data_IF_160695518248
#
_entry.id   IF_160695518248
#
_cell.length_a   1.000
_cell.length_b   1.000
_cell.length_c   1.000
_cell.angle_alpha   90.00
_cell.angle_beta   90.00
_cell.angle_gamma   90.00
#
_symmetry.space_group_name_H-M   'P 1'
#
loop_
_entity.id
_entity.type
_entity.pdbx_description
1 polymer ?
#
# COMPACT_ATOMS: atom_id res chain seq x y z
N UNK A 1 3.22 24.15 16.84
CA UNK A 1 3.17 23.64 17.45
C UNK A 1 3.05 22.25 17.20
N UNK A 2 4.00 21.66 17.64
CA UNK A 2 4.02 20.11 16.93
C UNK A 2 2.99 19.29 18.35
N UNK A 3 2.22 18.30 18.28
CA UNK A 3 1.72 17.75 19.19
C UNK A 3 2.99 16.88 19.90
N UNK A 4 3.13 17.01 21.60
CA UNK A 4 3.97 16.43 22.62
C UNK A 4 3.84 14.74 22.39
N UNK A 5 3.55 14.05 21.36
CA UNK A 5 3.54 12.74 21.10
C UNK A 5 4.90 12.11 20.44
N UNK A 6 5.33 10.95 21.00
CA UNK A 6 6.69 10.21 20.75
C UNK A 6 6.71 10.28 19.14
N UNK A 7 7.68 10.24 18.96
CA UNK A 7 8.08 10.20 17.42
C UNK A 7 7.77 8.12 16.71
N UNK A 8 7.75 7.46 18.17
CA UNK A 8 7.19 6.18 17.39
C UNK A 8 5.43 6.41 16.76
N UNK A 9 5.01 7.18 17.53
CA UNK A 9 3.27 7.45 17.24
C UNK A 9 3.61 8.03 15.74
N UNK A 10 4.10 8.76 15.45
CA UNK A 10 4.34 9.44 13.95
C UNK A 10 4.63 8.52 13.46
N UNK A 11 5.44 7.70 13.05
CA UNK A 11 6.33 6.94 12.18
C UNK A 11 5.47 5.40 12.18
N UNK A 12 4.40 4.87 12.83
CA UNK A 12 4.19 3.78 12.38
C UNK A 12 2.54 3.81 12.77
N UNK A 13 1.66 2.78 11.79
CA UNK A 13 0.53 2.67 11.58
C UNK A 13 -0.03 1.60 12.01
N UNK A 14 0.53 0.55 12.30
CA UNK A 14 0.68 -0.47 12.91
C UNK A 14 0.88 -1.11 14.10
N UNK A 15 0.74 -1.73 14.74
CA UNK A 15 0.54 -2.26 16.54
C UNK A 15 0.63 -3.74 16.80
N UNK A 16 1.45 -4.26 17.32
CA UNK A 16 1.42 -5.50 17.71
C UNK A 16 0.43 -5.64 18.94
N UNK A 17 0.82 -4.44 19.90
CA UNK A 17 0.01 -4.48 20.99
C UNK A 17 0.28 -2.85 21.70
N UNK A 18 -0.35 -2.62 23.01
CA UNK A 18 -0.38 -0.99 23.08
C UNK A 18 1.06 -0.31 23.05
N UNK A 19 2.23 -1.19 22.83
CA UNK A 19 3.12 -0.23 23.64
C UNK A 19 4.78 -1.06 22.29
N UNK A 20 4.26 -1.75 21.58
CA UNK A 20 4.83 -2.24 20.41
C UNK A 20 4.28 -2.39 19.13
N UNK A 21 5.21 -1.05 18.34
CA UNK A 21 4.58 -1.12 16.86
C UNK A 21 5.21 -1.92 16.05
N UNK A 22 4.82 -2.30 14.95
CA UNK A 22 4.96 -2.91 14.25
C UNK A 22 6.07 -2.25 13.13
N UNK A 23 7.41 -2.61 12.58
CA UNK A 23 8.72 -1.83 12.31
C UNK A 23 7.62 -2.08 10.84
N UNK A 24 8.20 -0.67 10.09
CA UNK A 24 7.62 -1.02 8.39
C UNK A 24 8.75 -0.97 7.54
N UNK A 25 8.37 -2.19 6.89
CA UNK A 25 9.21 -2.38 5.76
C UNK A 25 9.18 -1.58 4.41
N UNK A 26 10.57 -0.61 4.63
CA UNK A 26 10.51 0.51 3.34
C UNK A 26 11.10 0.05 2.27
N UNK A 27 11.75 -1.01 2.26
CA UNK A 27 12.75 -1.70 1.22
C UNK A 27 11.42 -2.42 0.14
N UNK A 28 11.23 -2.01 -0.99
CA UNK A 28 10.59 -3.03 -1.83
C UNK A 28 10.70 -4.21 -2.29
N UNK A 29 12.11 -4.69 -2.42
CA UNK A 29 12.86 -5.86 -2.47
C UNK A 29 12.56 -6.79 -1.33
N UNK A 30 12.83 -6.11 -0.21
CA UNK A 30 12.53 -7.19 1.24
C UNK A 30 11.19 -7.58 1.61
N UNK A 31 10.16 -6.49 1.25
CA UNK A 31 8.61 -6.58 1.22
C UNK A 31 7.95 -7.62 -0.04
N UNK A 32 8.76 -7.34 -1.41
CA UNK A 32 8.74 -8.62 -1.75
C UNK A 32 9.31 -9.94 -1.68
N UNK A 33 10.21 -10.00 -0.98
CA UNK A 33 10.68 -11.48 -0.71
C UNK A 33 10.47 -12.01 0.56
N UNK A 34 9.81 -11.30 1.63
CA UNK A 34 9.05 -11.64 2.57
C UNK A 34 7.94 -12.46 1.92
N UNK A 35 7.19 -11.92 1.11
CA UNK A 35 5.99 -12.15 0.24
C UNK A 35 5.80 -13.94 -0.13
N UNK A 36 6.64 -13.70 -0.76
CA UNK A 36 7.01 -15.00 -1.55
C UNK A 36 8.04 -16.31 -0.52
N UNK A 37 8.68 -15.94 0.77
CA UNK A 37 9.45 -16.48 1.46
C UNK A 37 10.92 -16.55 0.82
N UNK A 38 11.30 -15.59 0.13
CA UNK A 38 12.43 -15.65 -0.26
C UNK A 38 14.05 -15.49 0.31
N UNK A 39 14.53 -16.90 0.83
CA UNK A 39 15.43 -16.46 2.24
C UNK A 39 16.37 -17.37 1.69
N UNK A 40 17.76 -16.69 1.82
CA UNK A 40 19.16 -16.87 2.05
C UNK A 40 19.39 -17.26 0.36
N UNK A 41 19.86 -18.53 -0.13
CA UNK A 41 19.94 -18.78 -2.29
C UNK A 41 18.90 -18.31 -3.27
N UNK A 42 17.68 -18.31 -1.77
CA UNK A 42 16.42 -17.97 -2.83
C UNK A 42 16.32 -16.32 -3.63
N UNK A 43 16.99 -15.69 -2.80
CA UNK A 43 16.69 -14.18 -3.21
C UNK A 43 17.31 -13.67 -4.62
N UNK A 44 18.28 -14.47 -5.03
CA UNK A 44 18.61 -14.68 -6.38
C UNK A 44 18.25 -15.14 -7.17
N UNK A 45 17.20 -15.94 -6.92
CA UNK A 45 16.59 -16.76 -7.84
C UNK A 45 15.18 -15.84 -8.47
N UNK A 46 14.93 -16.13 -9.41
CA UNK A 46 13.45 -15.46 -10.23
C UNK A 46 12.33 -16.68 -9.27
N UNK A 47 11.50 -15.98 -8.65
CA UNK A 47 9.94 -16.81 -8.04
C UNK A 47 9.33 -17.55 -9.57
N UNK A 48 9.70 -17.16 -10.68
CA UNK A 48 9.10 -17.69 -11.23
C UNK A 48 9.46 -18.19 -12.31
N UNK A 49 11.16 -18.61 -11.94
CA UNK A 49 11.67 -19.82 -12.60
C UNK A 49 11.97 -21.37 -11.73
N UNK A 50 11.46 -20.80 -10.17
CA UNK A 50 11.16 -21.78 -9.71
C UNK A 50 9.65 -22.01 -9.89
N UNK A 51 8.82 -21.55 -9.93
CA UNK A 51 7.56 -22.09 -10.44
C UNK A 51 7.04 -22.76 -11.72
N UNK A 52 8.25 -22.23 -12.94
CA UNK A 52 7.54 -22.66 -14.08
C UNK A 52 7.54 -24.12 -14.07
N UNK A 53 8.18 -25.13 -13.63
CA UNK A 53 7.30 -26.86 -14.18
C UNK A 53 6.25 -27.07 -13.35
N UNK A 54 6.08 -26.48 -12.18
CA UNK A 54 4.74 -26.98 -11.58
C UNK A 54 3.37 -25.51 -12.34
N UNK A 55 3.93 -24.98 -12.74
CA UNK A 55 3.00 -23.68 -13.08
C UNK A 55 2.44 -24.81 -14.66
N UNK A 56 3.33 -24.88 -15.42
CA UNK A 56 3.30 -25.87 -16.52
C UNK A 56 2.34 -27.15 -16.21
N UNK A 57 2.89 -27.81 -15.35
CA UNK A 57 2.05 -29.47 -15.25
C UNK A 57 1.09 -29.05 -14.26
N UNK A 58 0.43 -28.20 -13.50
CA UNK A 58 -0.91 -27.23 -13.09
C UNK A 58 -1.55 -26.79 -14.14
N UNK A 59 -0.94 -26.29 -15.49
CA UNK A 59 -1.47 -25.34 -16.28
C UNK A 59 -2.26 -27.03 -17.53
N UNK A 60 -1.89 -27.98 -17.49
CA UNK A 60 -1.87 -29.17 -18.07
C UNK A 60 -3.27 -29.54 -17.37
N UNK A 61 -3.58 -29.43 -16.09
CA UNK A 61 -4.65 -30.19 -15.32
C UNK A 61 -5.91 -29.64 -15.21
N UNK A 62 -5.74 -28.03 -15.64
CA UNK A 62 -7.16 -27.40 -15.18
C UNK A 62 -7.79 -26.47 -16.52
N UNK A 63 -8.98 -26.03 -15.65
CA UNK A 63 -9.56 -25.90 -17.13
C UNK A 63 -9.02 -24.50 -18.26
N UNK A 64 -9.62 -24.12 -18.83
CA UNK A 64 -9.12 -22.70 -19.68
C UNK A 64 -9.22 -21.71 -18.81
N UNK A 65 -10.32 -21.27 -18.14
CA UNK A 65 -10.28 -20.42 -17.25
C UNK A 65 -9.15 -20.09 -16.27
N UNK A 66 -8.65 -21.57 -15.60
CA UNK A 66 -7.71 -21.37 -14.58
C UNK A 66 -6.78 -21.07 -15.09
N UNK A 67 -6.42 -21.42 -16.37
CA UNK A 67 -5.03 -21.28 -17.41
C UNK A 67 -4.81 -20.08 -17.54
N UNK A 68 -6.34 -19.36 -17.77
CA UNK A 68 -5.83 -17.57 -17.93
C UNK A 68 -5.62 -16.57 -16.48
N UNK A 69 -6.00 -17.45 -15.42
CA UNK A 69 -5.78 -16.77 -13.93
C UNK A 69 -4.24 -17.27 -13.49
N UNK A 70 -4.01 -18.22 -13.72
CA UNK A 70 -2.22 -18.99 -14.08
C UNK A 70 -1.71 -17.71 -14.75
N UNK A 71 -1.83 -17.61 -15.90
CA UNK A 71 -1.21 -16.59 -16.87
C UNK A 71 -0.94 -15.02 -16.27
N UNK A 72 -1.93 -14.57 -15.84
CA UNK A 72 -2.11 -13.59 -15.51
C UNK A 72 -1.31 -13.06 -13.91
N UNK A 73 -1.74 -14.25 -13.25
CA UNK A 73 -0.96 -14.30 -12.40
C UNK A 73 0.85 -14.11 -12.54
N UNK A 74 1.05 -14.96 -13.34
CA UNK A 74 2.83 -14.86 -13.87
C UNK A 74 3.27 -14.08 -13.99
N UNK A 75 2.48 -13.36 -15.12
CA UNK A 75 2.88 -12.11 -15.31
C UNK A 75 2.53 -10.80 -14.99
N UNK A 76 1.89 -11.15 -13.40
CA UNK A 76 1.54 -9.93 -12.52
C UNK A 76 3.14 -9.93 -11.41
N UNK A 77 3.76 -11.13 -11.46
CA UNK A 77 4.51 -11.30 -10.63
C UNK A 77 5.70 -11.11 -11.24
N UNK A 78 6.02 -11.07 -12.75
CA UNK A 78 6.98 -10.87 -13.89
C UNK A 78 7.06 -8.98 -13.59
N UNK A 79 6.28 -8.80 -13.53
CA UNK A 79 6.25 -7.29 -13.76
C UNK A 79 6.45 -6.76 -12.64
N UNK A 80 6.44 -6.85 -11.55
CA UNK A 80 6.80 -6.50 -10.17
C UNK A 80 8.26 -6.53 -9.85
N UNK A 81 8.89 -8.16 -10.42
CA UNK A 81 10.18 -8.32 -10.30
C UNK A 81 11.00 -8.10 -11.38
N UNK A 82 10.74 -7.32 -12.61
CA UNK A 82 11.16 -7.10 -13.45
C UNK A 82 11.36 -5.17 -12.70
N UNK A 83 9.96 -4.56 -12.36
CA UNK A 83 10.61 -3.40 -11.70
C UNK A 83 11.38 -3.29 -10.53
N UNK A 84 11.13 -4.17 -9.48
CA UNK A 84 12.54 -4.47 -8.71
C UNK A 84 13.81 -4.98 -9.05
N UNK A 85 13.72 -5.44 -9.96
CA UNK A 85 15.55 -6.53 -10.74
C UNK A 85 15.88 -4.67 -11.08
N UNK A 86 15.21 -3.83 -11.84
CA UNK A 86 15.34 -2.48 -12.19
C UNK A 86 15.94 -1.47 -11.33
N UNK A 87 15.25 -1.36 -10.56
CA UNK A 87 15.53 -0.62 -9.34
C UNK A 87 17.09 -1.47 -8.08
N UNK A 88 17.39 -2.71 -8.36
CA UNK A 88 18.55 -3.04 -8.21
C UNK A 88 19.25 -2.63 -8.72
N UNK A 89 19.23 -3.15 -10.28
CA UNK A 89 20.37 -2.37 -11.01
C UNK A 89 20.36 -0.70 -11.68
N UNK A 90 20.06 -0.04 -10.95
CA UNK A 90 19.73 1.31 -10.90
C UNK A 90 21.38 1.44 -10.41
N UNK A 91 22.43 0.30 -9.79
CA UNK A 91 24.09 0.60 -9.47
C UNK A 91 24.58 -0.17 -10.01
N UNK A 92 24.19 -1.05 -11.07
CA UNK A 92 24.71 -1.19 -12.73
C UNK A 92 25.62 -0.30 -13.38
N UNK A 93 24.39 0.59 -13.68
CA UNK A 93 24.74 2.01 -14.60
C UNK A 93 25.67 2.89 -13.92
N UNK A 94 25.61 3.02 -12.18
CA UNK A 94 26.84 3.70 -11.85
C UNK A 94 27.84 3.15 -11.25
N UNK A 95 27.82 1.73 -11.37
CA UNK A 95 29.04 0.19 -11.53
C UNK A 95 29.57 0.41 -13.32
N UNK A 96 28.94 0.75 -13.98
CA UNK A 96 29.16 0.59 -15.84
C UNK A 96 30.36 1.41 -15.62
N UNK A 97 30.22 2.88 -14.84
CA UNK A 97 30.90 4.18 -14.91
C UNK A 97 32.09 3.62 -14.24
N UNK A 98 32.08 2.60 -13.21
CA UNK A 98 33.63 2.16 -12.69
C UNK A 98 34.16 1.07 -13.10
N UNK A 99 33.40 -0.22 -13.89
CA UNK A 99 33.31 -0.83 -15.08
C UNK A 99 34.03 -0.94 -16.57
N UNK A 100 34.57 0.43 -16.38
CA UNK A 100 36.20 0.65 -17.48
C UNK A 100 36.79 -0.14 -16.72
N UNK A 101 36.89 -0.61 -15.82
CA UNK A 101 38.13 -1.53 -14.82
C UNK A 101 37.66 -3.05 -15.19
N UNK A 102 36.97 -3.89 -15.92
CA UNK A 102 36.76 -4.96 -16.63
C UNK A 102 36.67 -6.17 -15.20
N UNK A 103 35.34 -6.66 -14.63
CA UNK A 103 34.82 -7.96 -14.63
C UNK A 103 33.40 -8.75 -15.08
N UNK A 104 33.22 -9.79 -14.82
CA UNK A 104 32.54 -10.47 -16.04
C UNK A 104 31.02 -10.51 -14.67
N UNK A 105 29.92 -10.37 -15.49
CA UNK A 105 28.46 -9.52 -15.16
C UNK A 105 28.26 -10.97 -14.15
N UNK A 106 28.63 -12.49 -14.30
CA UNK A 106 28.15 -13.35 -13.62
C UNK A 106 28.99 -13.42 -12.02
N UNK A 107 30.04 -12.97 -11.83
CA UNK A 107 30.71 -12.38 -10.63
C UNK A 107 30.01 -11.41 -10.11
N UNK A 108 28.92 -10.58 -10.26
CA UNK A 108 28.97 -9.30 -9.78
C UNK A 108 27.85 -9.72 -8.58
N UNK A 109 28.07 -9.02 -7.47
CA UNK A 109 27.52 -8.94 -5.85
C UNK A 109 26.17 -7.92 -6.72
N UNK A 110 24.72 -8.64 -5.93
CA UNK A 110 23.81 -7.82 -6.02
C UNK A 110 23.67 -6.36 -5.12
N UNK A 111 23.47 -5.64 -6.36
CA UNK A 111 23.15 -4.05 -5.15
C UNK A 111 22.57 -3.76 -4.26
N UNK A 112 22.98 -3.14 -3.23
CA UNK A 112 22.05 -2.94 -2.23
C UNK A 112 20.80 -2.72 -2.56
N UNK A 113 19.73 -3.12 -1.46
CA UNK A 113 18.19 -2.56 -0.87
C UNK A 113 18.15 -1.72 -0.98
N UNK A 114 18.09 -0.62 -2.18
CA UNK A 114 18.07 0.68 -2.27
C UNK A 114 16.01 1.09 -2.35
N UNK A 115 16.60 2.27 -1.81
CA UNK A 115 14.91 2.80 -2.04
C UNK A 115 15.00 3.11 -3.72
N UNK A 116 14.05 3.31 -4.47
CA UNK A 116 13.88 4.31 -5.39
C UNK A 116 14.04 5.88 -5.20
N UNK A 117 15.36 6.29 -6.21
CA UNK A 117 15.71 7.35 -5.86
C UNK A 117 14.26 8.65 -6.48
N UNK A 118 13.45 7.89 -7.48
CA UNK A 118 11.98 8.30 -7.48
C UNK A 118 10.82 7.79 -6.28
N UNK A 119 10.64 8.69 -5.68
CA UNK A 119 9.46 8.34 -4.45
C UNK A 119 8.05 8.14 -5.34
N UNK A 120 7.84 8.43 -6.77
CA UNK A 120 6.68 7.88 -7.69
C UNK A 120 6.58 6.74 -7.54
N UNK A 121 7.59 6.02 -8.25
CA UNK A 121 8.02 4.50 -8.61
C UNK A 121 8.12 3.62 -7.37
N UNK A 122 8.78 4.19 -6.03
CA UNK A 122 8.50 3.64 -4.79
C UNK A 122 6.87 3.72 -4.12
N UNK A 123 6.21 4.34 -4.59
CA UNK A 123 4.94 4.27 -4.04
C UNK A 123 3.64 3.31 -4.70
N UNK A 124 4.20 3.81 -6.08
CA UNK A 124 3.32 2.52 -7.31
C UNK A 124 4.16 1.09 -6.72
N UNK A 125 5.05 1.22 -6.61
CA UNK A 125 5.79 -0.38 -6.48
C UNK A 125 5.19 -0.99 -4.75
N UNK A 126 5.59 -0.53 -3.69
CA UNK A 126 4.46 -1.07 -2.90
C UNK A 126 2.98 -0.92 -2.93
N UNK A 127 2.41 -0.18 -3.46
CA UNK A 127 1.14 -0.88 -3.98
C UNK A 127 0.99 -2.01 -5.02
N UNK A 128 1.93 -1.96 -5.61
CA UNK A 128 1.78 -3.27 -6.96
C UNK A 128 1.97 -4.62 -5.37
N UNK A 129 3.28 -4.74 -4.65
CA UNK A 129 3.09 -5.46 -3.94
C UNK A 129 1.96 -5.91 -2.70
N UNK A 130 1.48 -4.54 -2.43
CA UNK A 130 -0.01 -5.01 -1.69
C UNK A 130 -1.14 -5.70 -2.94
N UNK A 131 -1.11 -5.47 -3.65
CA UNK A 131 -1.93 -6.10 -5.00
C UNK A 131 -1.48 -7.59 -4.79
N UNK A 132 -0.42 -7.98 -5.08
CA UNK A 132 0.48 -9.60 -5.31
C UNK A 132 0.20 -9.67 -3.99
N UNK A 133 -0.32 -9.64 -2.64
CA UNK A 133 -0.38 -9.85 -1.79
C UNK A 133 -1.81 -10.13 -1.55
N UNK A 134 -2.76 -9.64 -1.94
CA UNK A 134 -4.11 -10.06 -1.89
C UNK A 134 -4.36 -10.64 -3.20
N UNK A 135 -3.87 -10.55 -4.21
CA UNK A 135 -4.47 -11.88 -5.54
C UNK A 135 -3.51 -13.11 -5.28
N UNK A 136 -2.76 -13.35 -4.42
CA UNK A 136 -2.19 -14.53 -4.06
C UNK A 136 -2.67 -15.24 -2.45
N UNK A 137 -3.96 -14.78 -1.89
CA UNK A 137 -4.06 -14.71 -0.66
C UNK A 137 -3.15 -15.36 0.56
N UNK A 138 -2.29 -14.31 0.35
CA UNK A 138 -0.87 -14.42 1.48
C UNK A 138 -0.84 -13.64 2.37
N UNK A 139 -2.13 -12.53 2.45
CA UNK A 139 -2.36 -11.73 3.86
C UNK A 139 -4.17 -11.48 3.54
N UNK A 140 -4.64 -11.55 4.67
CA UNK A 140 -6.33 -10.88 4.83
C UNK A 140 -5.66 -9.12 4.90
N UNK A 141 -5.03 -8.75 5.89
CA UNK A 141 -4.98 -7.30 5.92
C UNK A 141 -3.12 -6.91 5.80
N UNK A 142 -3.02 -5.53 5.20
CA UNK A 142 -2.46 -4.45 5.39
C UNK A 142 -2.66 -3.50 5.34
N UNK A 143 -1.46 -2.88 5.94
CA UNK A 143 -1.33 -1.08 6.14
C UNK A 143 -0.46 -0.61 5.18
N UNK A 144 -0.75 0.33 4.63
CA UNK A 144 0.52 0.78 3.89
C UNK A 144 0.74 2.61 4.52
N UNK A 145 2.02 2.88 4.79
CA UNK A 145 2.01 4.19 4.48
C UNK A 145 3.02 4.98 3.58
N UNK A 146 2.47 5.54 2.59
CA UNK A 146 2.42 6.54 1.50
C UNK A 146 3.96 6.94 1.72
N UNK A 147 3.51 7.89 2.99
CA UNK A 147 4.34 9.09 3.34
C UNK A 147 4.03 9.66 4.78
N UNK A 148 5.20 9.99 5.64
CA UNK A 148 4.50 10.15 7.26
C UNK A 148 4.61 11.79 7.05
N UNK A 149 3.41 12.82 7.78
CA UNK A 149 2.80 13.91 7.65
C UNK A 149 4.03 14.61 7.97
N UNK A 150 4.97 14.31 9.34
CA UNK A 150 5.66 15.34 9.15
C UNK A 150 6.80 14.98 8.36
N UNK A 151 7.12 14.76 6.97
CA UNK A 151 7.93 14.76 6.05
C UNK A 151 8.49 15.56 5.71
N UNK A 152 10.05 15.66 5.64
CA UNK A 152 10.97 17.15 4.23
C UNK A 152 10.91 16.30 2.82
N UNK A 153 9.64 15.58 2.64
CA UNK A 153 10.06 15.42 1.39
C UNK A 153 9.04 16.06 0.58
N UNK A 154 10.22 16.43 -0.43
CA UNK A 154 9.33 17.31 -1.80
C UNK A 154 9.15 16.80 -2.83
N UNK A 155 8.49 17.52 -3.79
CA UNK A 155 7.58 17.05 -4.77
C UNK A 155 7.57 17.91 -5.77
N UNK A 156 9.04 17.99 -6.33
CA UNK A 156 9.31 19.35 -7.82
C UNK A 156 8.83 18.91 -9.14
N UNK A 157 8.38 17.49 -8.95
CA UNK A 157 7.44 16.96 -10.40
C UNK A 157 5.98 17.37 -10.11
N UNK A 158 5.66 18.03 -8.90
CA UNK A 158 4.48 18.92 -8.89
C UNK A 158 4.16 19.85 -8.73
N UNK A 159 5.76 20.60 -9.37
CA UNK A 159 5.51 21.73 -9.01
C UNK A 159 5.57 22.47 -7.73
N UNK A 160 6.02 21.37 -6.49
CA UNK A 160 6.34 21.77 -5.00
C UNK A 160 7.77 22.48 -4.92
N UNK A 161 7.76 23.72 -4.54
CA UNK A 161 8.37 23.89 -3.76
C UNK A 161 8.90 24.05 -2.48
N UNK A 162 7.63 23.68 -1.31
CA UNK A 162 8.08 23.10 -0.21
C UNK A 162 7.81 22.10 0.11
N UNK A 163 8.40 21.41 1.04
CA UNK A 163 8.48 20.09 1.63
C UNK A 163 7.32 19.86 2.13
N UNK A 164 6.87 18.27 1.67
CA UNK A 164 5.05 18.26 2.17
C UNK A 164 4.43 18.56 4.01
N UNK A 165 5.52 18.49 5.02
CA UNK A 165 5.55 19.07 6.12
C UNK A 165 4.61 20.77 6.07
N UNK A 166 5.54 21.33 5.55
CA UNK A 166 5.54 22.88 5.55
C UNK A 166 4.64 23.28 4.52
N UNK A 167 4.03 22.68 3.30
CA UNK A 167 2.99 23.09 2.39
C UNK A 167 1.47 22.70 3.13
N UNK A 168 1.77 21.56 3.89
CA UNK A 168 0.33 21.56 4.77
C UNK A 168 -0.12 22.69 6.00
N UNK A 169 0.95 23.02 6.56
CA UNK A 169 0.22 24.84 6.79
C UNK A 169 -0.26 25.29 6.10
N UNK A 170 0.32 25.16 4.85
CA UNK A 170 -1.09 26.31 4.20
C UNK A 170 -2.15 25.23 3.09
N UNK A 171 -2.98 24.60 4.07
CA UNK A 171 -3.62 23.47 3.16
C UNK A 171 -4.67 24.53 2.32
N UNK A 172 -5.20 25.23 2.25
CA UNK A 172 -5.35 25.97 0.77
C UNK A 172 -5.15 26.07 -0.29
N UNK A 173 -4.00 25.82 -0.35
CA UNK A 173 -2.68 26.02 -1.89
C UNK A 173 -2.85 25.00 -2.70
N UNK A 174 -2.62 25.85 -4.07
CA UNK A 174 -2.51 25.01 -5.25
C UNK A 174 -1.22 24.18 -5.26
N UNK A 175 -0.81 24.69 -4.68
CA UNK A 175 0.30 23.31 -3.78
C UNK A 175 0.14 22.34 -3.17
N UNK A 176 -0.47 22.41 -1.72
CA UNK A 176 -1.10 21.54 -1.33
C UNK A 176 -2.13 20.62 -1.95
N UNK A 177 -3.28 21.01 -2.70
CA UNK A 177 -3.74 20.53 -3.64
C UNK A 177 -3.28 19.64 -4.34
N UNK A 178 -2.45 19.80 -5.46
CA UNK A 178 -1.49 18.82 -6.10
C UNK A 178 -0.77 18.01 -5.37
N UNK A 179 0.04 17.72 -4.23
CA UNK A 179 0.29 16.99 -3.00
C UNK A 179 -0.55 15.97 -3.13
N UNK A 180 -1.75 16.78 -2.22
CA UNK A 180 -2.69 16.05 -2.02
C UNK A 180 -3.36 14.73 -3.28
N UNK A 181 -3.90 15.65 -4.01
CA UNK A 181 -4.39 15.17 -5.43
C UNK A 181 -3.16 14.00 -5.81
N UNK A 182 -2.42 13.94 -5.59
CA UNK A 182 -1.05 12.62 -6.24
C UNK A 182 -1.17 11.68 -4.58
N UNK A 183 -1.24 11.98 -3.89
CA UNK A 183 -1.73 10.93 -2.84
C UNK A 183 -3.07 9.91 -3.25
N UNK A 184 -4.43 10.69 -3.72
CA UNK A 184 -5.31 10.25 -3.81
C UNK A 184 -5.18 9.23 -4.98
N UNK A 185 -4.27 10.11 -6.20
CA UNK A 185 -3.98 9.12 -7.38
C UNK A 185 -3.43 7.43 -7.24
N UNK A 186 -2.11 7.44 -6.16
CA UNK A 186 -1.44 6.18 -5.49
C UNK A 186 -2.51 4.94 -5.03
N UNK A 187 -3.45 6.08 -4.01
CA UNK A 187 -4.86 5.43 -3.74
C UNK A 187 -5.80 4.43 -4.75
N UNK A 188 -6.36 5.72 -5.91
CA UNK A 188 -6.75 5.40 -6.81
C UNK A 188 -5.90 4.30 -7.90
N UNK A 189 -4.74 4.28 -8.15
CA UNK A 189 -3.80 3.46 -8.63
C UNK A 189 -4.09 1.63 -7.75
N UNK A 190 -3.83 1.86 -6.78
CA UNK A 190 -4.14 0.58 -6.00
C UNK A 190 -5.75 -0.25 -6.18
N UNK A 191 -6.49 0.80 -6.32
CA UNK A 191 -8.10 0.20 -6.59
C UNK A 191 -7.85 -0.37 -7.97
N UNK A 192 -7.12 0.79 -8.96
CA UNK A 192 -7.05 0.39 -10.29
C UNK A 192 -6.73 -1.37 -10.39
N UNK A 193 -5.62 -1.81 -9.68
CA UNK A 193 -4.91 -2.76 -9.96
C UNK A 193 -5.42 -4.10 -9.38
N UNK A 194 -6.53 -3.44 -8.13
CA UNK A 194 -7.12 -5.14 -7.39
C UNK A 194 -7.94 -5.05 -8.30
N UNK A 195 -8.99 -4.19 -9.18
CA UNK A 195 -10.27 -4.38 -9.69
C UNK A 195 -9.66 -5.29 -11.00
N UNK A 196 -8.94 -5.24 -12.19
CA UNK A 196 -8.47 -5.66 -13.08
C UNK A 196 -7.47 -6.86 -12.35
N UNK A 197 -7.23 -7.60 -11.63
CA UNK A 197 -7.25 -8.95 -11.02
C UNK A 197 -8.64 -9.82 -10.66
N UNK A 198 -9.35 -10.77 -11.19
CA UNK A 198 -10.20 -11.37 -11.24
C UNK A 198 -9.87 -12.52 -10.62
N UNK A 199 -10.96 -12.92 -9.36
CA UNK A 199 -11.19 -13.84 -8.40
C UNK A 199 -12.43 -14.21 -7.98
N UNK A 200 -12.60 -15.38 -9.10
CA UNK A 200 -13.91 -16.08 -9.40
C UNK A 200 -14.58 -15.17 -10.31
N UNK A 201 -15.45 -14.43 -10.28
CA UNK A 201 -16.63 -13.81 -11.18
C UNK A 201 -16.19 -12.52 -10.67
N UNK A 202 -15.67 -12.25 -8.95
CA UNK A 202 -15.60 -10.77 -9.18
C UNK A 202 -13.83 -10.31 -9.21
N UNK A 203 -13.93 -8.82 -9.41
CA UNK A 203 -12.03 -8.84 -8.79
C UNK A 203 -11.77 -9.06 -7.50
N UNK A 204 -10.99 -8.42 -7.10
CA UNK A 204 -9.95 -8.79 -6.21
C UNK A 204 -10.69 -7.48 -4.96
N UNK A 205 -10.53 -6.30 -5.80
CA UNK A 205 -11.33 -5.15 -4.98
C UNK A 205 -12.83 -5.27 -4.82
N UNK A 206 -13.54 -5.93 -5.52
CA UNK A 206 -15.09 -6.33 -4.88
C UNK A 206 -15.20 -7.13 -3.82
N UNK A 207 -14.19 -8.24 -3.55
CA UNK A 207 -13.91 -9.11 -2.56
C UNK A 207 -13.18 -8.43 -1.23
N UNK A 208 -11.69 -7.45 -1.44
CA UNK A 208 -11.81 -6.40 -0.08
C UNK A 208 -12.23 -5.13 0.22
N UNK A 209 -11.55 -4.42 1.04
CA UNK A 209 -12.22 -3.01 1.26
C UNK A 209 -10.29 -2.72 1.42
N UNK A 210 -10.67 -1.33 0.69
CA UNK A 210 -9.69 -0.24 0.92
C UNK A 210 -10.24 1.25 1.61
N UNK A 211 -9.49 1.40 2.61
CA UNK A 211 -9.82 2.78 3.31
C UNK A 211 -8.49 3.27 3.39
N UNK A 212 -8.66 4.49 3.36
CA UNK A 212 -7.65 5.95 3.09
C UNK A 212 -8.17 6.76 3.76
N UNK A 213 -7.10 7.38 4.78
CA UNK A 213 -7.41 8.00 6.36
C UNK A 213 -6.31 9.31 5.83
N UNK A 214 -6.84 10.27 5.96
CA UNK A 214 -6.05 11.64 6.82
C UNK A 214 -6.14 12.02 8.00
N UNK A 215 -5.34 12.15 9.06
CA UNK A 215 -4.82 11.85 10.38
C UNK A 215 -5.58 13.46 10.56
N UNK A 216 -5.70 14.81 9.86
CA UNK A 216 -6.44 15.76 10.22
C UNK A 216 -7.40 16.45 9.01
N UNK A 217 -7.96 17.30 9.34
CA UNK A 217 -9.15 18.20 8.35
C UNK A 217 -8.26 19.39 7.98
N UNK A 218 -7.26 20.52 8.79
CA UNK A 218 -6.50 21.60 8.83
C UNK A 218 -5.33 21.07 8.73
N UNK A 219 -4.48 21.06 8.22
CA UNK A 219 -3.28 21.33 9.03
C UNK A 219 -2.40 22.62 9.24
N UNK A 220 -3.40 23.92 8.60
CA UNK A 220 -2.87 25.53 9.00
C UNK A 220 -3.48 25.12 10.90
N UNK A 221 -4.54 25.01 11.09
CA UNK A 221 -5.04 24.80 12.36
C UNK A 221 -5.44 23.71 13.41
N UNK A 222 -4.21 22.62 12.70
CA UNK A 222 -3.97 20.80 13.42
C UNK A 222 -5.12 21.14 13.78
N UNK A 223 -6.35 21.05 12.71
CA UNK A 223 -8.21 20.57 13.36
C UNK A 223 -7.83 18.86 13.06
N UNK A 224 -8.24 18.35 14.19
CA UNK A 224 -8.20 16.37 13.85
C UNK A 224 -10.11 16.12 14.52
N UNK A 225 -10.69 16.69 14.51
CA UNK A 225 -11.54 17.13 15.17
C UNK A 225 -12.84 16.53 14.02
N UNK A 226 -12.32 16.56 12.73
CA UNK A 226 -13.47 15.96 11.50
C UNK A 226 -12.12 15.61 10.68
N UNK A 227 -12.03 14.11 9.63
CA UNK A 227 -11.24 13.85 9.03
C UNK A 227 -12.17 13.46 7.99
N UNK A 228 -11.59 13.16 6.69
CA UNK A 228 -11.78 12.81 5.44
C UNK A 228 -11.55 11.68 5.29
N UNK A 229 -12.61 10.67 4.55
CA UNK A 229 -12.05 9.19 4.66
C UNK A 229 -12.80 8.61 3.15
N UNK A 230 -11.74 8.20 2.68
CA UNK A 230 -11.79 7.39 0.81
C UNK A 230 -12.14 5.94 1.34
N UNK A 231 -13.13 4.98 0.58
CA UNK A 231 -13.16 3.70 0.97
C UNK A 231 -13.64 3.25 -0.61
N UNK A 232 -13.04 2.03 -1.23
CA UNK A 232 -13.15 1.41 -1.92
C UNK A 232 -13.24 -0.01 -1.96
N UNK A 233 -13.75 -0.59 -2.94
CA UNK A 233 -14.28 -2.25 -2.95
C UNK A 233 -15.72 -2.49 -1.87
N UNK A 234 -16.05 -3.35 -2.34
CA UNK A 234 -17.11 -4.50 -1.81
C UNK A 234 -17.11 -4.92 -0.95
N UNK A 235 -16.29 -5.85 -0.40
CA UNK A 235 -15.71 -6.57 1.25
C UNK A 235 -17.21 -7.61 0.71
N UNK A 236 -16.95 -8.18 -0.85
CA UNK A 236 -17.71 -9.12 -0.90
C UNK A 236 -19.31 -9.10 -1.35
N UNK A 237 -19.52 -7.59 -1.13
CA UNK A 237 -20.60 -6.88 -1.67
C UNK A 237 -21.61 -6.35 0.28
N UNK A 238 -20.98 -6.76 0.84
CA UNK A 238 -21.54 -6.41 2.06
C UNK A 238 -21.45 -4.57 1.98
N UNK A 239 -20.70 -3.70 1.58
CA UNK A 239 -20.45 -2.64 1.83
C UNK A 239 -20.82 -2.28 0.27
N UNK A 240 -21.64 -0.93 0.81
CA UNK A 240 -22.60 0.21 -0.53
C UNK A 240 -21.55 0.88 -1.21
N UNK A 241 -21.60 1.02 -2.19
CA UNK A 241 -20.74 1.99 -2.65
C UNK A 241 -21.39 3.05 -3.67
N UNK A 242 -20.64 3.88 -4.04
CA UNK A 242 -21.19 5.06 -4.59
C UNK A 242 -21.81 6.29 -3.66
N UNK A 243 -21.25 6.26 -2.95
CA UNK A 243 -22.09 7.33 -1.95
C UNK A 243 -21.41 8.23 -1.37
N UNK A 244 -21.33 9.42 -0.35
CA UNK A 244 -20.78 10.32 -0.09
C UNK A 244 -21.33 10.49 1.28
N UNK A 245 -20.95 10.39 2.17
CA UNK A 245 -21.90 10.51 3.98
C UNK A 245 -21.26 11.69 4.65
N UNK A 246 -22.09 12.32 5.45
CA UNK A 246 -21.76 13.50 6.24
C UNK A 246 -22.19 13.47 7.27
N UNK A 247 -21.59 13.19 8.72
CA UNK A 247 -21.30 12.87 9.72
C UNK A 247 -21.26 14.48 10.73
N UNK A 248 -20.55 15.24 9.79
CA UNK A 248 -20.41 16.95 10.13
C UNK A 248 -21.46 17.14 11.70
N UNK A 249 -22.83 16.84 11.42
CA UNK A 249 -23.84 17.69 12.07
C UNK A 249 -24.54 16.67 13.35
N UNK A 250 -23.71 14.72 13.04
CA UNK A 250 -24.59 14.22 14.02
C UNK A 250 -24.00 14.34 15.31
N UNK A 251 -24.36 13.74 16.38
CA UNK A 251 -23.78 13.93 17.87
C UNK A 251 -22.36 13.05 18.30
N UNK A 252 -21.36 13.01 18.83
CA UNK A 252 -20.25 12.45 18.66
C UNK A 252 -19.88 11.25 18.66
N UNK A 253 -21.06 10.55 19.22
CA UNK A 253 -21.13 8.84 19.76
C UNK A 253 -21.98 8.29 18.06
N UNK A 254 -22.42 8.74 17.49
CA UNK A 254 -22.74 8.34 15.62
C UNK A 254 -21.59 9.00 14.87
N UNK A 255 -20.54 9.41 15.35
CA UNK A 255 -19.17 10.08 14.24
C UNK A 255 -18.26 9.18 14.49
N UNK A 256 -17.87 8.58 15.17
CA UNK A 256 -16.59 7.92 15.92
C UNK A 256 -15.98 7.31 14.72
N UNK A 257 -14.36 7.43 14.85
CA UNK A 257 -13.79 6.52 13.60
C UNK A 257 -13.69 5.41 13.91
N UNK A 258 -13.61 4.83 15.21
CA UNK A 258 -13.59 3.37 16.07
C UNK A 258 -15.34 3.11 15.43
N UNK A 259 -16.05 3.34 15.04
CA UNK A 259 -17.52 2.94 14.77
C UNK A 259 -17.45 2.72 13.53
N UNK A 260 -16.76 3.34 12.90
CA UNK A 260 -16.01 2.86 11.20
C UNK A 260 -15.75 1.53 11.09
N UNK A 261 -14.38 1.49 12.14
CA UNK A 261 -13.74 0.24 11.95
C UNK A 261 -14.36 -1.22 12.54
N UNK A 262 -15.05 -0.73 13.66
CA UNK A 262 -15.75 -1.93 14.35
C UNK A 262 -16.62 -2.23 13.67
N UNK A 263 -17.67 -1.56 12.38
CA UNK A 263 -18.15 -1.86 11.33
C UNK A 263 -18.09 -2.68 10.11
N UNK A 264 -16.55 -1.99 10.04
CA UNK A 264 -15.59 -3.32 9.15
C UNK A 264 -15.35 -4.53 9.56
N UNK A 265 -15.24 -4.85 10.72
CA UNK A 265 -14.88 -5.74 11.69
C UNK A 265 -15.80 -6.46 11.59
N UNK A 266 -16.94 -5.50 11.88
CA UNK A 266 -18.83 -7.34 11.42
C UNK A 266 -18.59 -7.88 10.28
N UNK A 267 -18.07 -7.29 9.69
CA UNK A 267 -18.88 -7.11 7.93
C UNK A 267 -17.45 -8.47 7.26
N UNK A 268 -16.35 -8.38 7.85
CA UNK A 268 -15.48 -9.02 7.86
C UNK A 268 -15.74 -10.19 8.55
N UNK A 269 -16.89 -10.52 9.42
CA UNK A 269 -17.16 -12.05 10.41
C UNK A 269 -16.70 -11.61 11.93
N UNK A 270 -15.75 -10.73 12.36
CA UNK A 270 -15.18 -10.37 13.33
C UNK A 270 -16.39 -9.99 14.41
N UNK A 271 -16.91 -10.78 15.19
CA UNK A 271 -18.03 -10.05 16.00
C UNK A 271 -17.09 -9.82 17.67
N UNK A 272 -17.00 -8.43 17.45
CA UNK A 272 -16.01 -7.44 18.57
C UNK A 272 -17.34 -7.17 18.89
N UNK A 273 -17.22 -6.84 20.71
CA UNK A 273 -18.62 -5.63 21.20
C UNK A 273 -17.72 -4.05 21.77
N UNK A 274 -16.83 -3.91 21.38
CA UNK A 274 -16.22 -2.73 20.79
C UNK A 274 -14.74 -2.84 20.27
N UNK A 275 -14.38 -1.01 20.03
CA UNK A 275 -13.05 -1.01 18.89
C UNK A 275 -12.84 0.13 20.12
N UNK A 276 -11.50 0.70 20.32
CA UNK A 276 -11.18 1.76 20.75
C UNK A 276 -12.02 2.45 21.74
N UNK A 277 -12.63 3.24 21.45
CA UNK A 277 -13.61 4.05 22.09
C UNK A 277 -14.87 4.05 21.72
N UNK A 278 -15.75 3.23 20.47
CA UNK A 278 -16.81 2.31 20.03
C UNK A 278 -17.42 1.11 21.02
N UNK A 279 -19.00 1.36 21.06
CA UNK A 279 -19.39 0.32 21.74
C UNK A 279 -20.41 -0.40 20.64
N UNK A 280 -20.70 0.76 19.94
CA UNK A 280 -21.51 0.34 18.44
C UNK A 280 -20.86 0.48 17.14
N UNK A 281 -21.98 -0.16 16.08
CA UNK A 281 -21.49 0.19 14.86
C UNK A 281 -22.07 1.31 14.65
N UNK A 282 -21.09 1.95 12.51
CA UNK A 282 -21.86 2.82 12.51
C UNK A 282 -23.03 2.93 11.42
N UNK A 283 -24.13 3.34 12.11
CA UNK A 283 -25.58 3.49 11.64
C UNK A 283 -25.41 3.27 10.22
N UNK A 284 -24.61 3.70 9.01
CA UNK A 284 -24.61 3.43 7.77
C UNK A 284 -23.47 2.62 7.26
N UNK A 285 -22.59 2.13 8.01
CA UNK A 285 -21.76 0.96 7.76
C UNK A 285 -21.96 -0.08 6.75
#
# INVERSE_FOLDING_TARGET
>A
HETNFSMAYSSHISWQNATSPVPMEVYPSLAFDSLFDNRGSRRNESILDRAREHAASLSRQVSAGDKAKLDEYMTSVREVEKRIERMRGGQQQAAERSAETGQALAAMSRPDNGLPEDIREHMQLMCDIVALAFQTDRTRVATLLLCRDISGLFYPFLDARNAHHSASHNDLSDEFERITRYYVSQFAYLAQRLDGMREGERSVLDNSCLLFVNNMWSGSKHDSTRVPLLMAGGLGGTIETGRVLEFGDRADEDRKLCSLYLSILHKMGVKADSFGDAESVLVEG
#
